data_IF_391156758714
#
_entry.id   IF_391156758714
#
_cell.length_a   1.000
_cell.length_b   1.000
_cell.length_c   1.000
_cell.angle_alpha   90.00
_cell.angle_beta   90.00
_cell.angle_gamma   90.00
#
_symmetry.space_group_name_H-M   'P 1'
#
loop_
_entity.id
_entity.type
_entity.pdbx_description
1 polymer ?
#
# COMPACT_ATOMS: atom_id res chain seq x y z
N UNK A 1 51.99 35.61 18.64
CA UNK A 1 52.73 35.09 20.14
C UNK A 1 51.55 34.12 20.80
N UNK A 2 51.82 32.75 20.12
CA UNK A 2 52.20 31.22 20.55
C UNK A 2 51.29 30.59 21.81
N UNK A 3 50.67 30.09 21.59
CA UNK A 3 50.61 28.85 22.22
C UNK A 3 50.25 27.70 21.30
N UNK A 4 51.11 26.62 21.27
CA UNK A 4 50.70 25.24 20.49
C UNK A 4 50.82 24.00 21.85
N UNK A 5 49.96 23.37 21.92
CA UNK A 5 49.85 22.05 22.92
C UNK A 5 48.84 20.92 22.54
N UNK A 6 49.94 19.98 21.96
CA UNK A 6 49.80 18.91 21.71
C UNK A 6 49.77 17.72 23.06
N UNK A 7 48.68 16.83 22.56
CA UNK A 7 48.67 15.81 23.51
C UNK A 7 48.39 14.25 22.75
N UNK A 8 49.77 13.76 23.07
CA UNK A 8 49.67 12.38 22.89
C UNK A 8 48.78 11.11 23.44
N UNK A 9 48.17 10.16 22.53
CA UNK A 9 47.94 8.88 23.05
C UNK A 9 47.86 7.72 24.23
N UNK A 10 46.81 7.22 24.64
CA UNK A 10 47.06 5.75 25.14
C UNK A 10 45.72 5.10 24.37
N UNK A 11 46.41 4.33 23.67
CA UNK A 11 45.40 3.05 23.18
C UNK A 11 45.91 1.51 24.31
N UNK A 12 44.29 1.41 25.37
CA UNK A 12 44.42 0.17 25.77
C UNK A 12 43.78 -0.84 25.09
N UNK A 13 44.62 -1.98 24.68
CA UNK A 13 43.94 -3.05 24.56
C UNK A 13 43.68 -4.01 25.08
N UNK A 14 42.23 -4.72 25.37
CA UNK A 14 42.00 -5.86 26.48
C UNK A 14 41.59 -6.92 25.36
N UNK A 15 41.97 -7.64 26.05
CA UNK A 15 42.25 -9.38 25.46
C UNK A 15 41.32 -10.27 25.85
N UNK A 16 40.53 -10.77 25.00
CA UNK A 16 39.93 -12.30 25.24
C UNK A 16 39.48 -12.88 26.10
N UNK A 17 37.98 -13.52 26.00
CA UNK A 17 37.63 -14.54 26.20
C UNK A 17 36.99 -15.37 25.28
N UNK A 18 38.05 -16.44 25.35
CA UNK A 18 37.27 -17.35 24.18
C UNK A 18 36.44 -18.49 24.51
N UNK A 19 35.11 -18.31 23.93
CA UNK A 19 34.44 -19.28 24.20
C UNK A 19 34.83 -20.66 23.72
N UNK A 20 34.40 -21.98 24.64
CA UNK A 20 34.88 -23.40 24.10
C UNK A 20 33.54 -23.69 22.89
N UNK A 21 34.11 -24.70 21.41
CA UNK A 21 33.33 -24.74 20.51
C UNK A 21 32.52 -26.00 21.44
N UNK A 22 31.09 -26.45 21.30
CA UNK A 22 30.40 -27.50 21.58
C UNK A 22 30.51 -28.31 20.63
N UNK A 23 30.73 -29.71 21.02
CA UNK A 23 31.25 -31.08 20.96
C UNK A 23 29.99 -31.20 19.81
N UNK A 24 30.58 -31.21 18.06
CA UNK A 24 29.72 -32.22 17.00
C UNK A 24 29.70 -32.84 16.98
N UNK A 25 28.47 -33.90 17.99
CA UNK A 25 28.57 -35.39 17.58
C UNK A 25 28.02 -36.08 16.28
N UNK A 26 28.55 -36.90 15.67
CA UNK A 26 28.46 -37.58 14.53
C UNK A 26 27.13 -38.05 14.20
N UNK A 27 26.49 -37.73 12.78
CA UNK A 27 24.92 -38.06 12.35
C UNK A 27 24.80 -39.88 12.68
N UNK A 28 24.24 -40.14 13.44
CA UNK A 28 23.84 -41.83 13.38
C UNK A 28 22.39 -41.75 12.98
N UNK A 29 22.36 -42.24 11.57
CA UNK A 29 21.34 -43.14 11.20
C UNK A 29 21.13 -44.47 11.59
N UNK A 30 19.83 -45.28 12.04
CA UNK A 30 19.63 -46.20 11.29
C UNK A 30 17.79 -45.54 12.16
N UNK A 31 16.81 -46.36 11.13
CA UNK A 31 16.01 -46.77 11.36
C UNK A 31 14.99 -46.91 12.52
N UNK A 32 14.04 -46.11 12.52
CA UNK A 32 12.54 -47.49 13.17
C UNK A 32 11.37 -46.25 13.17
N UNK A 33 10.58 -45.89 12.62
CA UNK A 33 9.23 -45.82 12.40
C UNK A 33 8.69 -45.13 13.39
N UNK A 34 8.55 -44.00 13.28
CA UNK A 34 7.29 -43.19 13.79
C UNK A 34 6.26 -43.12 12.59
N UNK A 35 4.82 -43.74 13.35
CA UNK A 35 3.84 -43.96 12.00
C UNK A 35 3.28 -42.41 12.10
N UNK A 36 3.17 -42.15 11.01
CA UNK A 36 2.37 -41.01 10.53
C UNK A 36 0.59 -41.16 10.79
N UNK A 37 0.14 -39.99 11.24
CA UNK A 37 -1.56 -39.94 11.31
C UNK A 37 -2.34 -40.51 10.09
N UNK A 38 -3.07 -40.91 10.59
CA UNK A 38 -3.99 -42.00 9.45
C UNK A 38 -4.46 -40.74 8.33
N UNK A 39 -4.23 -41.37 7.44
CA UNK A 39 -5.23 -40.45 6.08
C UNK A 39 -6.55 -40.19 6.62
N UNK A 40 -7.09 -39.03 6.02
CA UNK A 40 -8.97 -39.63 5.80
C UNK A 40 -9.13 -40.13 4.91
N UNK A 41 -10.22 -40.83 5.25
CA UNK A 41 -11.21 -42.00 3.64
C UNK A 41 -11.61 -40.96 2.27
N UNK A 42 -11.27 -41.27 1.03
CA UNK A 42 -11.43 -41.12 -0.07
C UNK A 42 -12.81 -40.90 -0.38
N UNK A 43 -13.49 -39.75 -0.01
CA UNK A 43 -15.20 -39.15 -0.65
C UNK A 43 -15.02 -37.78 0.06
N UNK A 44 -14.01 -36.70 0.13
CA UNK A 44 -14.47 -35.45 0.06
C UNK A 44 -13.32 -34.57 -0.45
N UNK A 45 -13.76 -34.60 -1.58
CA UNK A 45 -13.01 -33.38 -2.69
C UNK A 45 -13.45 -31.87 -2.08
N UNK A 46 -13.03 -30.87 -2.13
CA UNK A 46 -13.65 -29.88 -2.21
C UNK A 46 -14.17 -29.54 -4.05
N UNK A 47 -14.86 -29.65 -3.99
CA UNK A 47 -15.47 -29.16 -5.49
C UNK A 47 -14.77 -27.87 -5.98
N UNK A 48 -13.66 -28.39 -7.09
CA UNK A 48 -13.32 -27.07 -7.66
C UNK A 48 -14.21 -26.76 -8.58
N UNK A 49 -14.66 -25.77 -8.14
CA UNK A 49 -15.86 -24.99 -9.52
C UNK A 49 -15.52 -24.63 -10.38
N UNK A 50 -15.04 -24.62 -11.34
CA UNK A 50 -15.03 -25.15 -12.86
C UNK A 50 -14.37 -23.78 -13.42
N UNK A 51 -12.71 -24.06 -14.16
CA UNK A 51 -12.52 -22.47 -14.67
C UNK A 51 -13.12 -22.34 -15.81
N UNK A 52 -13.74 -21.68 -15.63
CA UNK A 52 -14.72 -20.52 -16.69
C UNK A 52 -13.81 -20.04 -16.71
N UNK A 53 -12.95 -20.22 -18.21
CA UNK A 53 -12.49 -19.32 -19.09
C UNK A 53 -12.82 -17.98 -19.68
N UNK A 54 -13.36 -17.23 -18.65
CA UNK A 54 -14.27 -15.75 -18.94
C UNK A 54 -12.96 -14.86 -19.10
N UNK A 55 -12.39 -14.44 -20.48
CA UNK A 55 -11.62 -13.40 -20.53
C UNK A 55 -12.36 -11.84 -20.15
N UNK A 56 -12.53 -11.85 -18.92
CA UNK A 56 -13.27 -10.47 -18.39
C UNK A 56 -11.93 -10.34 -17.11
N UNK A 57 -11.07 -8.90 -17.62
CA UNK A 57 -9.84 -8.70 -16.85
C UNK A 57 -10.20 -8.26 -15.21
N UNK A 58 -11.19 -8.92 -14.65
CA UNK A 58 -11.64 -9.04 -13.60
C UNK A 58 -11.84 -9.46 -12.38
N UNK A 59 -10.87 -9.04 -11.21
CA UNK A 59 -10.47 -10.22 -10.52
C UNK A 59 -11.46 -10.78 -9.42
N UNK A 60 -11.56 -11.92 -9.51
CA UNK A 60 -12.22 -12.52 -8.41
C UNK A 60 -12.53 -11.88 -7.33
N UNK A 61 -14.19 -12.12 -6.98
CA UNK A 61 -14.47 -11.77 -5.51
C UNK A 61 -13.91 -12.37 -4.33
N UNK A 62 -13.81 -12.08 -3.52
CA UNK A 62 -12.65 -12.44 -2.34
C UNK A 62 -14.08 -12.03 -0.97
N UNK A 63 -14.67 -12.90 -0.39
CA UNK A 63 -16.12 -12.17 0.20
C UNK A 63 -15.36 -12.38 1.38
N UNK A 64 -14.25 -13.37 1.98
CA UNK A 64 -13.47 -13.13 3.16
C UNK A 64 -12.58 -12.19 3.85
N UNK A 65 -12.45 -11.38 2.61
CA UNK A 65 -10.74 -11.31 3.02
C UNK A 65 -11.81 -9.43 2.96
N UNK A 66 -10.71 -8.44 3.57
CA UNK A 66 -10.76 -6.86 3.86
C UNK A 66 -9.29 -6.28 2.92
N UNK A 67 -10.06 -5.11 2.77
CA UNK A 67 -9.55 -4.14 1.76
C UNK A 67 -8.05 -3.78 2.37
N UNK A 68 -8.13 -4.13 4.10
CA UNK A 68 -6.72 -3.55 4.74
C UNK A 68 -5.34 -5.12 4.59
N UNK A 69 -6.43 -5.98 4.62
CA UNK A 69 -5.54 -7.31 4.01
C UNK A 69 -5.12 -7.43 2.94
N UNK A 70 -5.74 -7.29 1.76
CA UNK A 70 -5.06 -7.49 0.27
C UNK A 70 -4.48 -6.18 -0.15
N UNK A 71 -4.38 -5.23 0.56
CA UNK A 71 -3.73 -3.89 -0.02
C UNK A 71 -2.14 -3.90 0.36
N UNK A 72 -1.78 -4.76 1.17
CA UNK A 72 -0.54 -5.15 1.83
C UNK A 72 0.40 -6.35 0.92
N UNK A 73 -0.65 -6.86 0.60
CA UNK A 73 -0.32 -8.15 -0.82
C UNK A 73 0.34 -7.40 -1.93
N UNK A 74 0.00 -6.51 -2.28
CA UNK A 74 0.02 -5.41 -3.53
C UNK A 74 1.60 -5.20 -3.73
N UNK A 75 2.28 -5.99 -4.53
CA UNK A 75 3.84 -5.17 -3.92
C UNK A 75 4.06 -3.85 -4.79
N UNK A 76 2.80 -3.94 -5.84
CA UNK A 76 3.06 -2.05 -6.47
C UNK A 76 2.15 -1.05 -5.88
N UNK A 77 1.67 -1.50 -4.85
CA UNK A 77 1.19 -0.11 -4.02
C UNK A 77 1.52 -0.62 -2.24
N UNK A 78 2.93 -1.07 -2.13
CA UNK A 78 3.66 -0.75 -0.91
C UNK A 78 3.57 0.67 -0.24
N UNK A 79 3.98 1.77 -1.09
CA UNK A 79 4.01 2.91 -0.61
C UNK A 79 2.70 3.17 -0.29
N UNK A 80 1.56 3.49 -1.15
CA UNK A 80 0.42 4.26 -0.59
C UNK A 80 0.04 3.32 0.19
N UNK A 81 -0.18 2.00 1.04
CA UNK A 81 -0.48 0.95 1.95
C UNK A 81 0.07 1.73 2.92
N UNK A 82 1.34 1.93 2.91
CA UNK A 82 2.12 2.51 3.94
C UNK A 82 1.61 3.84 4.77
N UNK A 83 0.90 4.94 3.80
CA UNK A 83 0.50 6.38 4.33
C UNK A 83 -1.01 5.93 4.17
N UNK A 84 -1.83 5.34 4.01
CA UNK A 84 -3.36 4.49 4.90
C UNK A 84 -3.04 4.23 6.60
N UNK A 85 -1.91 3.94 6.58
CA UNK A 85 -1.64 3.27 7.95
C UNK A 85 -1.49 4.47 9.10
N UNK A 86 -0.82 5.46 8.39
CA UNK A 86 -0.65 7.08 9.28
C UNK A 86 -1.80 7.22 10.29
N UNK A 87 -3.19 7.59 10.01
CA UNK A 87 -3.89 8.13 10.45
C UNK A 87 -5.31 7.15 10.52
N UNK A 88 -5.67 7.04 11.23
CA UNK A 88 -7.10 6.51 11.73
C UNK A 88 -8.20 6.94 10.74
N UNK A 89 -8.69 7.79 10.17
CA UNK A 89 -8.93 8.51 9.12
C UNK A 89 -8.82 7.99 7.93
N UNK A 90 -7.74 6.82 7.53
CA UNK A 90 -7.55 6.30 5.99
C UNK A 90 -7.09 5.16 6.34
N UNK A 91 -7.12 5.05 7.57
CA UNK A 91 -7.18 3.08 7.73
C UNK A 91 -8.19 2.39 8.17
N UNK A 92 -9.33 3.01 9.07
CA UNK A 92 -10.83 2.64 9.37
C UNK A 92 -11.57 2.13 8.37
N UNK A 93 -11.62 2.78 7.10
CA UNK A 93 -12.64 2.55 6.09
C UNK A 93 -12.45 1.32 5.40
N UNK A 94 -10.79 0.84 5.61
CA UNK A 94 -10.37 -0.39 4.78
C UNK A 94 -10.36 -1.82 5.90
N UNK A 95 -10.50 -1.59 7.18
CA UNK A 95 -10.56 -2.37 8.20
C UNK A 95 -12.28 -2.37 8.70
N UNK A 96 -12.79 -1.97 8.46
CA UNK A 96 -14.47 -1.97 8.30
C UNK A 96 -14.99 -2.71 7.60
N UNK A 97 -15.61 -3.92 8.07
CA UNK A 97 -16.00 -4.73 6.90
C UNK A 97 -18.04 -4.54 6.80
N UNK A 98 -18.66 -3.40 7.75
CA UNK A 98 -19.50 -2.45 7.05
C UNK A 98 -19.41 -1.26 6.24
N UNK A 99 -18.27 -0.97 5.71
CA UNK A 99 -17.92 0.27 5.48
C UNK A 99 -17.09 -0.38 3.78
N UNK A 100 -18.16 0.15 2.77
CA UNK A 100 -18.07 -0.40 1.23
C UNK A 100 -17.02 0.87 0.87
N UNK A 101 -15.22 0.38 0.37
CA UNK A 101 -14.94 1.19 0.03
C UNK A 101 -14.31 1.04 -1.06
N UNK A 102 -13.98 1.91 -2.62
CA UNK A 102 -13.43 1.59 -3.73
C UNK A 102 -12.01 2.89 -3.28
N UNK A 103 -11.11 1.91 -3.27
CA UNK A 103 -9.82 2.97 -3.51
C UNK A 103 -8.95 2.61 -4.87
N UNK A 104 -8.73 3.80 -4.55
CA UNK A 104 -7.90 4.37 -5.72
C UNK A 104 -6.46 4.65 -5.83
N UNK A 105 -5.96 3.55 -6.02
CA UNK A 105 -4.67 3.68 -5.32
C UNK A 105 -3.74 3.72 -6.78
N UNK A 106 -2.78 5.15 -6.37
CA UNK A 106 -1.58 5.07 -7.48
C UNK A 106 -0.27 3.57 -7.14
N UNK A 107 0.01 3.58 -8.33
CA UNK A 107 1.64 2.47 -8.41
C UNK A 107 2.46 3.40 -7.29
N UNK A 108 3.70 2.48 -6.75
CA UNK A 108 4.58 3.03 -5.94
C UNK A 108 5.28 4.18 -7.03
N UNK A 109 5.63 3.18 -8.59
CA UNK A 109 6.41 4.13 -9.49
C UNK A 109 5.77 5.93 -9.80
N UNK A 110 4.25 5.59 -9.66
CA UNK A 110 3.38 7.10 -9.95
C UNK A 110 3.72 8.11 -9.08
N UNK A 111 3.38 7.37 -7.16
CA UNK A 111 4.13 8.27 -6.42
C UNK A 111 5.68 8.90 -6.53
N UNK A 112 6.20 8.26 -6.52
CA UNK A 112 7.88 8.47 -6.86
C UNK A 112 8.23 9.43 -7.63
N UNK A 113 7.66 9.27 -9.14
CA UNK A 113 7.91 10.14 -10.15
C UNK A 113 6.85 11.41 -10.37
N UNK A 114 6.45 11.56 -8.84
CA UNK A 114 5.29 12.74 -8.88
C UNK A 114 6.36 13.99 -8.25
N UNK A 115 6.15 15.29 -9.77
CA UNK A 115 6.91 16.35 -9.93
C UNK A 115 7.05 17.24 -8.21
N UNK A 116 6.40 16.96 -7.01
CA UNK A 116 6.19 17.52 -5.82
C UNK A 116 5.99 16.01 -5.00
N UNK A 117 6.47 16.46 -3.95
CA UNK A 117 6.16 15.35 -2.85
C UNK A 117 5.00 15.64 -2.75
N UNK A 118 4.06 14.04 -1.86
CA UNK A 118 2.57 13.61 -1.33
C UNK A 118 2.74 14.85 0.06
N UNK A 119 3.48 15.13 0.62
CA UNK A 119 4.16 15.86 1.78
C UNK A 119 3.91 17.17 1.79
N UNK A 120 4.06 17.96 0.18
CA UNK A 120 4.09 19.43 -0.11
C UNK A 120 3.29 19.56 -0.63
N UNK A 121 2.20 20.63 -0.31
CA UNK A 121 1.41 21.68 -0.68
C UNK A 121 1.89 23.09 -1.05
N UNK A 122 1.75 23.44 -2.63
CA UNK A 122 2.19 24.74 -2.91
C UNK A 122 1.76 25.89 -2.31
N UNK A 123 0.82 25.75 -1.65
CA UNK A 123 -0.34 27.28 -0.71
C UNK A 123 0.92 27.38 0.51
N UNK A 124 1.76 26.57 0.69
CA UNK A 124 2.82 26.41 2.13
C UNK A 124 3.83 26.90 1.73
N UNK A 125 4.26 26.85 0.52
CA UNK A 125 5.29 27.72 0.27
C UNK A 125 4.77 29.32 -0.14
N UNK A 126 4.12 29.26 -0.66
CA UNK A 126 3.20 30.57 -0.90
C UNK A 126 3.10 31.71 0.36
N UNK A 127 3.10 30.81 1.38
CA UNK A 127 2.48 31.55 2.94
C UNK A 127 3.92 31.92 3.61
N UNK A 128 4.48 30.72 3.50
CA UNK A 128 5.80 30.69 4.45
C UNK A 128 7.24 30.65 3.72
N UNK A 129 7.11 30.45 2.51
CA UNK A 129 8.54 30.11 1.65
C UNK A 129 9.45 28.95 1.40
N UNK A 130 10.50 28.91 1.19
CA UNK A 130 11.45 27.74 1.14
C UNK A 130 11.11 26.84 2.87
N UNK A 131 11.33 27.32 3.69
CA UNK A 131 11.36 26.88 4.96
C UNK A 131 10.39 26.18 4.81
N UNK A 132 8.78 26.43 4.32
CA UNK A 132 7.59 25.75 4.88
C UNK A 132 7.51 24.36 5.46
N UNK A 133 8.20 23.29 5.44
CA UNK A 133 8.91 21.88 6.04
C UNK A 133 9.80 22.05 7.14
N UNK A 134 10.17 22.98 7.65
CA UNK A 134 11.17 23.44 8.40
C UNK A 134 10.30 23.21 10.11
N UNK A 135 11.40 22.44 11.10
CA UNK A 135 10.75 22.20 12.45
C UNK A 135 9.62 21.66 12.58
N UNK A 136 8.92 21.60 13.83
CA UNK A 136 7.51 20.81 14.26
C UNK A 136 6.57 21.56 13.45
N UNK A 137 6.67 22.44 13.22
CA UNK A 137 5.05 23.13 12.40
C UNK A 137 5.55 22.65 10.36
N UNK A 138 6.35 22.55 10.46
CA UNK A 138 6.61 21.65 8.83
C UNK A 138 6.01 20.38 9.13
N UNK A 139 6.53 19.64 9.62
CA UNK A 139 6.21 18.23 10.34
C UNK A 139 4.90 17.82 10.16
N UNK A 140 4.26 18.34 10.71
CA UNK A 140 2.69 18.43 10.99
C UNK A 140 1.77 18.96 9.60
N UNK A 141 2.21 19.90 9.10
CA UNK A 141 1.71 20.36 7.78
C UNK A 141 1.75 19.23 6.85
N UNK A 142 3.10 18.48 6.38
CA UNK A 142 3.52 17.89 5.59
C UNK A 142 2.62 16.42 6.71
N UNK A 143 2.28 15.61 7.49
CA UNK A 143 1.84 14.85 7.79
C UNK A 143 0.06 14.88 7.55
N UNK A 144 -0.42 16.43 7.89
CA UNK A 144 -1.73 17.12 7.32
C UNK A 144 -1.86 16.93 5.82
N UNK A 145 -0.99 16.94 4.99
CA UNK A 145 -0.81 16.76 3.47
C UNK A 145 -0.54 15.48 2.76
N UNK A 146 -0.36 14.38 3.80
CA UNK A 146 -0.10 12.95 3.49
C UNK A 146 -1.46 12.31 3.83
N UNK A 147 -2.15 13.06 4.82
CA UNK A 147 -3.42 12.59 5.13
C UNK A 147 -4.88 12.73 4.13
N UNK A 148 -4.57 14.38 3.77
CA UNK A 148 -5.40 14.74 2.55
C UNK A 148 -5.00 14.19 1.24
N UNK A 149 -4.19 13.27 1.01
CA UNK A 149 -3.24 12.86 -0.42
C UNK A 149 -3.95 11.76 0.27
N UNK A 150 -4.06 10.61 1.06
CA UNK A 150 -4.45 9.41 1.13
C UNK A 150 -5.88 9.77 0.82
N UNK A 151 -6.62 10.76 1.41
CA UNK A 151 -8.44 10.66 1.41
C UNK A 151 -9.16 10.89 0.30
N UNK A 152 -8.13 12.03 -0.62
CA UNK A 152 -7.95 12.25 -1.75
C UNK A 152 -8.34 10.89 -2.65
N UNK A 153 -7.61 9.68 -2.30
CA UNK A 153 -7.98 8.44 -2.68
C UNK A 153 -8.56 7.15 -2.63
N UNK A 154 -9.41 7.51 -1.54
CA UNK A 154 -10.58 6.59 -1.20
C UNK A 154 -11.99 7.25 -1.45
N UNK A 155 -12.73 6.23 -1.85
CA UNK A 155 -14.11 6.80 -2.19
C UNK A 155 -14.72 5.86 -1.20
N UNK A 156 -15.41 6.42 -0.11
CA UNK A 156 -15.74 5.55 0.83
C UNK A 156 -17.63 5.57 0.58
N UNK A 157 -17.78 4.31 1.10
CA UNK A 157 -19.44 4.33 1.02
C UNK A 157 -19.91 3.44 -0.54
N UNK A 158 -18.71 3.76 -1.29
CA UNK A 158 -19.35 3.27 -3.12
C UNK A 158 -18.39 1.96 -3.22
N UNK A 159 -18.78 0.61 -3.04
CA UNK A 159 -18.50 -0.44 -4.37
C UNK A 159 -19.29 -1.87 -4.32
N UNK A 160 -19.60 -2.35 -5.22
CA UNK A 160 -18.99 -1.79 -6.24
C UNK A 160 -19.22 -0.87 -6.99
N UNK A 161 -18.26 0.01 -7.23
CA UNK A 161 -18.60 1.07 -8.58
C UNK A 161 -18.60 1.52 -9.82
N UNK A 162 -20.06 1.75 -9.89
CA UNK A 162 -20.79 2.05 -11.46
C UNK A 162 -20.47 3.24 -12.08
N UNK A 163 -20.40 3.09 -14.21
CA UNK A 163 -19.83 4.04 -14.72
C UNK A 163 -20.93 5.18 -14.70
N UNK A 164 -19.97 6.32 -14.61
CA UNK A 164 -21.12 8.15 -14.65
C UNK A 164 -21.40 8.40 -12.96
N UNK A 165 -21.52 7.22 -11.95
CA UNK A 165 -21.92 7.34 -10.71
C UNK A 165 -21.33 8.10 -9.95
N UNK A 166 -21.31 9.52 -9.70
CA UNK A 166 -20.66 10.48 -9.11
C UNK A 166 -20.55 9.97 -7.58
N UNK A 167 -19.19 9.94 -6.98
CA UNK A 167 -19.58 9.78 -5.50
C UNK A 167 -18.08 10.73 -5.27
N UNK A 168 -18.26 10.83 -3.71
CA UNK A 168 -17.41 11.80 -2.72
C UNK A 168 -15.82 10.68 -2.71
N UNK A 169 -15.20 11.20 -2.63
CA UNK A 169 -13.65 10.79 -1.67
C UNK A 169 -13.77 11.44 -0.48
N UNK A 170 -12.64 10.80 0.69
CA UNK A 170 -13.09 11.20 1.85
C UNK A 170 -12.42 12.06 1.91
N UNK A 171 -11.95 13.03 1.07
CA UNK A 171 -11.27 14.42 0.97
C UNK A 171 -12.52 15.30 0.43
N UNK A 172 -13.67 14.88 0.18
CA UNK A 172 -14.82 15.62 -0.37
C UNK A 172 -14.96 15.80 -1.15
N UNK A 173 -13.76 15.41 -2.36
CA UNK A 173 -13.74 15.99 -4.10
C UNK A 173 -14.99 14.74 -4.54
N UNK A 174 -15.22 15.64 -5.37
CA UNK A 174 -16.88 14.37 -6.19
C UNK A 174 -15.47 13.85 -7.24
N UNK A 175 -15.60 12.83 -7.64
CA UNK A 175 -15.06 11.90 -8.60
C UNK A 175 -16.17 10.85 -9.18
N UNK A 176 -16.06 10.87 -10.58
CA UNK A 176 -16.17 9.28 -11.49
C UNK A 176 -15.74 8.63 -12.46
N UNK A 177 -16.35 7.48 -12.50
CA UNK A 177 -15.06 6.97 -14.29
C UNK A 177 -16.21 6.64 -15.29
N UNK A 178 -15.89 7.24 -16.03
CA UNK A 178 -15.99 6.73 -17.63
C UNK A 178 -14.80 5.52 -18.42
N UNK A 179 -15.59 4.86 -19.31
CA UNK A 179 -14.89 4.35 -20.31
C UNK A 179 -14.47 5.21 -21.80
N UNK A 180 -13.17 5.46 -21.74
CA UNK A 180 -12.41 6.09 -22.79
C UNK A 180 -11.89 5.49 -23.70
N UNK A 181 -11.80 5.60 -25.16
CA UNK A 181 -10.86 4.89 -26.15
C UNK A 181 -9.65 6.28 -25.85
N UNK A 182 -8.35 4.87 -25.60
CA UNK A 182 -7.45 4.99 -25.52
C UNK A 182 -6.56 5.29 -27.19
N UNK A 183 -5.39 5.61 -27.63
CA UNK A 183 -4.87 6.18 -28.95
C UNK A 183 -5.25 4.72 -29.47
N UNK A 184 -4.93 3.71 -28.97
CA UNK A 184 -5.05 2.36 -29.81
C UNK A 184 -6.21 2.04 -30.15
N UNK A 185 -7.02 2.40 -29.32
CA UNK A 185 -8.76 1.47 -29.58
C UNK A 185 -9.13 1.22 -28.65
N UNK A 186 -8.82 1.01 -27.53
CA UNK A 186 -9.01 -0.36 -26.44
C UNK A 186 -9.56 0.86 -26.04
N UNK A 187 -10.71 -0.12 -25.09
CA UNK A 187 -11.47 0.97 -23.70
C UNK A 187 -10.41 1.20 -22.30
N UNK A 188 -10.45 2.03 -21.69
CA UNK A 188 -9.82 2.16 -20.40
C UNK A 188 -10.94 2.73 -19.67
N UNK A 189 -10.44 2.78 -18.15
CA UNK A 189 -11.46 3.15 -17.23
C UNK A 189 -10.42 4.92 -16.62
N UNK A 190 -11.05 5.71 -16.93
CA UNK A 190 -10.59 7.06 -16.34
C UNK A 190 -11.26 7.88 -15.47
N UNK A 191 -10.38 8.31 -14.37
CA UNK A 191 -11.42 8.55 -13.48
C UNK A 191 -11.14 10.23 -13.46
N UNK A 192 -12.43 10.77 -13.00
CA UNK A 192 -12.74 11.88 -13.84
C UNK A 192 -12.67 13.12 -12.41
N UNK A 193 -12.47 14.18 -12.43
CA UNK A 193 -12.52 14.99 -13.54
C UNK A 193 -10.97 14.95 -13.87
N UNK A 194 -10.03 14.57 -13.67
CA UNK A 194 -8.35 14.74 -13.27
C UNK A 194 -7.80 13.88 -14.25
N UNK A 195 -9.20 13.09 -15.68
CA UNK A 195 -8.45 12.04 -16.29
C UNK A 195 -7.36 11.39 -15.94
N UNK A 196 -7.36 10.90 -15.07
CA UNK A 196 -6.51 9.91 -14.49
C UNK A 196 -6.74 8.55 -14.70
N UNK A 197 -5.94 7.62 -15.93
CA UNK A 197 -6.12 6.36 -15.90
C UNK A 197 -6.33 4.93 -14.77
N UNK A 198 -6.91 4.52 -15.01
CA UNK A 198 -6.87 3.32 -14.72
C UNK A 198 -6.44 2.53 -15.11
N UNK A 199 -5.09 1.73 -14.47
CA UNK A 199 -4.48 0.47 -15.18
C UNK A 199 -5.10 -0.94 -14.93
N UNK A 200 -5.22 -1.15 -13.53
CA UNK A 200 -6.80 -2.46 -13.59
C UNK A 200 -7.65 -2.30 -12.67
N UNK A 201 -8.42 -3.09 -11.70
CA UNK A 201 -9.19 -3.52 -11.07
C UNK A 201 -8.49 -4.74 -10.27
N UNK A 202 -7.64 -4.54 -9.52
CA UNK A 202 -6.24 -5.69 -8.83
C UNK A 202 -6.99 -6.13 -7.40
N UNK A 203 -8.45 -6.01 -7.35
CA UNK A 203 -9.20 -6.74 -6.00
C UNK A 203 -10.54 -6.45 -6.20
N UNK A 204 -11.26 -7.54 -5.54
CA UNK A 204 -12.28 -7.38 -5.02
C UNK A 204 -12.86 -7.96 -3.90
N UNK A 205 -13.09 -7.73 -2.78
CA UNK A 205 -13.12 -7.43 -1.75
C UNK A 205 -14.56 -7.70 -0.71
N UNK A 206 -14.52 -8.17 0.31
CA UNK A 206 -15.65 -8.26 1.30
C UNK A 206 -16.49 -6.34 1.94
N UNK A 207 -15.19 -5.85 1.73
CA UNK A 207 -15.73 -4.42 2.13
C UNK A 207 -15.20 -3.59 0.91
N UNK A 208 -14.99 -4.27 -0.45
CA UNK A 208 -15.03 -3.25 -1.78
C UNK A 208 -13.89 -3.95 -2.83
N UNK A 209 -13.40 -2.87 -3.59
CA UNK A 209 -12.57 -3.00 -4.52
C UNK A 209 -11.21 -1.91 -4.45
N UNK A 210 -10.19 -2.78 -4.86
CA UNK A 210 -8.69 -1.87 -5.17
C UNK A 210 -8.68 -1.54 -6.41
N UNK A 211 -8.39 0.17 -6.69
CA UNK A 211 -8.11 -0.28 -8.53
C UNK A 211 -6.94 0.66 -8.64
N UNK A 212 -5.94 -0.21 -9.31
CA UNK A 212 -4.56 0.48 -9.98
C UNK A 212 -4.84 1.89 -10.96
N UNK A 213 -4.09 3.13 -10.06
CA UNK A 213 -4.00 4.03 -11.18
C UNK A 213 -2.72 4.25 -11.64
N UNK A 214 -2.44 4.74 -12.79
CA UNK A 214 -1.40 5.47 -13.79
C UNK A 214 -1.63 6.91 -13.80
N UNK A 215 -2.21 7.57 -12.64
CA UNK A 215 -1.59 9.07 -12.06
C UNK A 215 -2.02 8.71 -10.58
N UNK A 216 -1.87 10.17 -9.98
CA UNK A 216 -2.44 10.38 -8.93
C UNK A 216 -3.49 11.43 -9.01
N UNK A 217 -4.83 11.35 -8.24
CA UNK A 217 -5.38 12.58 -7.71
C UNK A 217 -5.23 13.33 -7.07
N UNK A 218 -6.22 14.90 -7.53
CA UNK A 218 -5.58 16.01 -6.71
C UNK A 218 -6.24 16.05 -5.51
N UNK A 219 -5.28 16.26 -4.46
CA UNK A 219 -5.76 16.92 -3.10
C UNK A 219 -5.47 18.30 -2.85
N UNK A 220 -6.75 18.45 -2.33
CA UNK A 220 -6.83 19.99 -1.89
C UNK A 220 -5.99 20.72 -0.99
#
# INVERSE_FOLDING_TARGET
MKFFTLLHLSFSLLTAATAPPSDQQPLRRPDDQQRLPPHPPPDHLPVMMGSSKVNNNDSQVQPAVLLYDILGTQRSLTTFFSLTRMHESTSEPLSDANTNTTVLAPGNVVIDDQPRKPWENPSDYAALGEQAYDGSGGKDRADDNLRRFVEAHLVVGTSPWEAGVKAKTAAGTEVWWEAKKDKDGNEQRVIMPDEVQVDRVASRVANGEVWILNGVLNSA
#
